data_IF_415572179275
#
_entry.id   IF_415572179275
#
_cell.length_a   1.000
_cell.length_b   1.000
_cell.length_c   1.000
_cell.angle_alpha   90.00
_cell.angle_beta   90.00
_cell.angle_gamma   90.00
#
_symmetry.space_group_name_H-M   'P 1'
#
loop_
_entity.id
_entity.type
_entity.pdbx_description
1 polymer ?
#
# COMPACT_ATOMS: atom_id res chain seq x y z
N UNK A 1 18.34 -3.50 12.59
CA UNK A 1 17.61 -3.20 11.91
C UNK A 1 16.93 -4.84 11.37
N UNK A 2 15.83 -5.13 12.23
CA UNK A 2 14.91 -6.47 12.13
C UNK A 2 14.63 -6.04 10.06
N UNK A 3 15.23 -6.84 9.26
CA UNK A 3 14.67 -6.95 8.04
C UNK A 3 13.38 -7.54 7.98
N UNK A 4 12.57 -7.51 7.95
CA UNK A 4 11.06 -8.35 7.79
C UNK A 4 10.85 -8.35 6.71
N UNK A 5 11.40 -9.84 6.15
CA UNK A 5 11.26 -10.68 4.66
C UNK A 5 9.63 -10.62 4.61
N UNK A 6 8.93 -10.65 3.12
CA UNK A 6 7.85 -10.55 2.77
C UNK A 6 8.14 -11.81 1.70
N UNK A 7 6.61 -12.54 1.59
CA UNK A 7 6.68 -13.44 0.70
C UNK A 7 4.99 -12.94 0.82
N UNK A 8 4.66 -12.70 -0.65
CA UNK A 8 3.27 -12.52 -1.04
C UNK A 8 2.94 -12.30 -2.75
N UNK A 9 2.29 -12.77 -3.02
CA UNK A 9 1.54 -12.99 -4.39
C UNK A 9 0.48 -11.79 -4.25
N UNK A 10 0.14 -10.84 -5.13
CA UNK A 10 -0.49 -9.90 -5.28
C UNK A 10 -1.44 -9.99 -6.74
N UNK A 11 -2.23 -10.25 -7.04
CA UNK A 11 -2.82 -10.68 -7.99
C UNK A 11 -4.25 -9.45 -8.69
N UNK A 12 -4.06 -7.96 -9.20
CA UNK A 12 -5.05 -7.30 -9.67
C UNK A 12 -5.79 -7.12 -10.78
N UNK A 13 -6.88 -6.69 -10.81
CA UNK A 13 -7.52 -7.53 -12.29
C UNK A 13 -7.91 -6.02 -12.82
N UNK A 14 -7.83 -5.34 -13.66
CA UNK A 14 -8.94 -4.29 -14.52
C UNK A 14 -8.97 -4.47 -15.34
N UNK A 15 -9.96 -3.80 -16.14
CA UNK A 15 -10.55 -4.04 -17.43
C UNK A 15 -9.76 -3.88 -18.32
N UNK A 16 -8.21 -3.04 -18.16
CA UNK A 16 -7.51 -2.99 -18.99
C UNK A 16 -6.48 -4.57 -19.14
N UNK A 17 -6.49 -5.18 -18.00
CA UNK A 17 -5.41 -6.11 -17.73
C UNK A 17 -5.35 -7.07 -16.60
N UNK A 18 -4.43 -7.20 -16.16
CA UNK A 18 -4.18 -7.98 -15.13
C UNK A 18 -2.55 -7.21 -14.76
N UNK A 19 -2.50 -7.53 -13.59
CA UNK A 19 -0.98 -6.89 -12.88
C UNK A 19 -0.53 -8.20 -12.32
N UNK A 20 0.58 -9.13 -11.98
CA UNK A 20 0.85 -9.67 -11.14
C UNK A 20 2.06 -8.99 -10.58
N UNK A 21 2.46 -9.06 -8.99
CA UNK A 21 3.33 -8.39 -8.12
C UNK A 21 3.87 -9.07 -6.82
N UNK A 22 5.20 -9.45 -6.93
CA UNK A 22 5.82 -10.25 -5.50
C UNK A 22 6.85 -9.44 -4.92
N UNK A 23 6.08 -8.50 -3.93
CA UNK A 23 6.86 -8.01 -2.99
C UNK A 23 7.62 -8.16 -2.25
N UNK A 24 9.30 -8.57 -2.24
CA UNK A 24 9.92 -8.96 -1.22
C UNK A 24 10.27 -8.08 0.20
N UNK A 25 9.58 -7.38 0.22
CA UNK A 25 9.90 -6.37 1.13
C UNK A 25 8.84 -5.16 1.80
N UNK A 26 8.61 -4.56 2.69
CA UNK A 26 7.52 -3.44 2.70
C UNK A 26 7.48 -2.27 2.14
N UNK A 27 8.73 -2.08 1.92
CA UNK A 27 8.55 -0.71 0.74
C UNK A 27 7.76 -1.12 -0.68
N UNK A 28 8.42 -2.41 -0.80
CA UNK A 28 7.82 -3.08 -2.47
C UNK A 28 6.22 -2.90 -2.53
N UNK A 29 6.33 -3.33 -1.19
CA UNK A 29 4.48 -3.95 -1.09
C UNK A 29 3.45 -2.41 -0.92
N UNK A 30 4.56 -1.30 -0.58
CA UNK A 30 3.69 -0.08 -0.39
C UNK A 30 3.40 0.63 -1.33
N UNK A 31 4.68 0.16 -2.05
CA UNK A 31 4.69 0.85 -3.67
C UNK A 31 2.92 0.39 -4.36
N UNK A 32 3.33 -1.13 -4.28
CA UNK A 32 1.94 -1.66 -5.24
C UNK A 32 0.46 -1.18 -4.84
N UNK A 33 0.41 -1.19 -3.09
CA UNK A 33 -0.46 -0.77 -2.47
C UNK A 33 -1.12 1.25 -2.95
N UNK A 34 -0.12 1.60 -2.56
CA UNK A 34 -0.04 2.60 -3.53
C UNK A 34 -1.13 3.47 -5.01
N UNK A 35 -0.15 2.38 -5.91
CA UNK A 35 -0.32 2.29 -7.23
C UNK A 35 -2.02 1.90 -7.45
N UNK A 36 -2.41 0.68 -6.66
CA UNK A 36 -3.55 -0.08 -6.69
C UNK A 36 -4.88 1.02 -6.24
N UNK A 37 -4.85 1.94 -5.14
CA UNK A 37 -5.32 2.80 -4.50
C UNK A 37 -5.38 4.24 -5.43
N UNK A 38 -4.22 4.49 -6.20
CA UNK A 38 -4.43 5.81 -7.03
C UNK A 38 -5.32 5.19 -8.33
N UNK A 39 -5.51 4.16 -8.93
CA UNK A 39 -5.78 3.59 -10.01
C UNK A 39 -7.30 3.65 -10.05
N UNK A 40 -7.74 2.96 -8.35
CA UNK A 40 -9.34 2.86 -7.88
C UNK A 40 -9.41 3.97 -7.29
N UNK A 41 -9.17 5.27 -6.83
CA UNK A 41 -9.69 6.47 -5.89
C UNK A 41 -8.93 7.72 -6.45
N UNK A 42 -8.15 7.85 -7.52
CA UNK A 42 -7.20 8.89 -7.63
C UNK A 42 -6.05 9.47 -6.97
N UNK A 43 -5.39 10.33 -7.70
CA UNK A 43 -4.52 10.91 -6.49
C UNK A 43 -5.45 11.26 -4.88
N UNK A 44 -5.90 12.24 -5.35
CA UNK A 44 -6.16 12.81 -4.12
C UNK A 44 -7.35 11.58 -2.68
N UNK A 45 -8.04 10.76 -3.69
CA UNK A 45 -8.36 9.88 -2.70
C UNK A 45 -7.54 8.86 -2.03
N UNK A 46 -6.43 8.53 -2.56
CA UNK A 46 -5.75 7.53 -2.08
C UNK A 46 -5.08 9.16 -1.30
N UNK A 47 -4.58 9.67 -1.22
CA UNK A 47 -3.92 10.43 -0.22
C UNK A 47 -4.64 10.53 1.18
N UNK A 48 -6.10 10.99 0.82
CA UNK A 48 -6.74 10.98 1.79
C UNK A 48 -7.30 9.85 2.95
N UNK A 49 -6.81 8.61 2.11
CA UNK A 49 -7.12 7.21 2.81
C UNK A 49 -5.69 7.35 3.33
N UNK A 50 -4.04 7.43 3.20
CA UNK A 50 -3.60 7.01 3.32
C UNK A 50 -3.13 8.37 4.92
N UNK A 51 -3.94 9.27 4.58
CA UNK A 51 -4.04 10.00 5.75
C UNK A 51 -4.62 9.70 7.15
N UNK A 52 -5.69 9.09 6.68
CA UNK A 52 -6.65 8.34 7.44
C UNK A 52 -6.12 7.27 8.10
N UNK A 53 -5.25 6.49 7.19
CA UNK A 53 -4.40 5.25 8.02
C UNK A 53 -3.68 5.50 8.63
N UNK A 54 -2.87 6.70 8.78
CA UNK A 54 -1.74 7.55 9.72
C UNK A 54 -2.11 8.09 10.51
N UNK A 55 -3.31 8.45 10.80
CA UNK A 55 -4.21 9.17 11.62
C UNK A 55 -4.29 8.10 13.11
N UNK A 56 -4.48 7.21 12.99
CA UNK A 56 -4.55 5.96 13.52
C UNK A 56 -3.45 5.38 14.41
N UNK A 57 -2.44 5.92 14.22
CA UNK A 57 -0.79 5.47 14.60
C UNK A 57 -0.43 6.92 15.32
N UNK A 58 -1.02 8.07 15.13
CA UNK A 58 -1.13 9.21 15.71
C UNK A 58 -1.51 8.84 16.88
N UNK A 59 -3.40 8.83 17.24
CA UNK A 59 -3.95 8.36 18.56
C UNK A 59 -3.50 7.51 18.94
N UNK A 60 -2.86 6.22 18.89
CA UNK A 60 -2.74 5.12 19.34
C UNK A 60 -1.08 5.33 20.36
N UNK A 61 -0.65 6.82 20.21
CA UNK A 61 0.27 6.94 20.47
C UNK A 61 2.12 6.29 20.37
N UNK A 62 2.03 5.53 19.04
CA UNK A 62 3.00 4.91 18.82
C UNK A 62 3.95 5.98 18.22
N UNK A 63 5.60 5.70 18.06
CA UNK A 63 6.05 6.52 17.79
C UNK A 63 5.99 7.00 16.75
N UNK A 64 6.57 8.37 15.75
CA UNK A 64 6.13 8.54 14.41
C UNK A 64 7.74 8.93 14.28
#
# INVERSE_FOLDING_TARGET
MTAITLDADIKARWPQGHCSHSPGNPEELMIIAVDLLIKELGTEGARAFISQVLSRYAAAGLPV
#
